data_IF_950049009674
#
_entry.id   IF_950049009674
#
_cell.length_a   1.000
_cell.length_b   1.000
_cell.length_c   1.000
_cell.angle_alpha   90.00
_cell.angle_beta   90.00
_cell.angle_gamma   90.00
#
_symmetry.space_group_name_H-M   'P 1'
#
loop_
_entity.id
_entity.type
_entity.pdbx_description
1 polymer ?
#
# COMPACT_ATOMS: atom_id res chain seq x y z
N UNK A 1 6.50 13.65 1.86
CA UNK A 1 7.50 13.15 3.25
C UNK A 1 6.53 12.93 4.16
N UNK A 2 5.49 13.46 4.68
CA UNK A 2 4.37 13.08 5.93
C UNK A 2 3.53 12.16 5.21
N UNK A 3 2.83 11.97 3.87
CA UNK A 3 1.74 10.99 3.59
C UNK A 3 2.54 9.81 3.78
N UNK A 4 4.15 9.42 2.99
CA UNK A 4 4.58 8.11 2.47
C UNK A 4 5.10 7.42 3.94
N UNK A 5 5.55 8.20 4.38
CA UNK A 5 5.61 7.87 6.09
C UNK A 5 4.57 7.34 6.80
N UNK A 6 3.54 7.66 6.66
CA UNK A 6 2.11 7.87 7.51
C UNK A 6 1.80 5.84 6.72
N UNK A 7 1.73 5.71 5.16
CA UNK A 7 1.91 4.39 4.46
C UNK A 7 2.82 3.80 4.86
N UNK A 8 4.17 3.77 4.94
CA UNK A 8 4.83 3.23 5.26
C UNK A 8 4.73 2.42 6.72
N UNK A 9 4.22 3.40 7.92
CA UNK A 9 3.85 3.14 9.39
C UNK A 9 2.66 2.02 8.98
N UNK A 10 1.58 1.97 8.43
CA UNK A 10 0.39 1.43 7.81
C UNK A 10 1.12 -0.32 7.12
N UNK A 11 1.75 -0.66 6.57
CA UNK A 11 2.43 -1.58 5.69
C UNK A 11 3.27 -2.37 7.13
N UNK A 12 4.56 -1.42 7.94
CA UNK A 12 4.94 -2.04 8.90
C UNK A 12 3.78 -2.81 10.19
N UNK A 13 2.94 -1.93 10.09
CA UNK A 13 1.66 -2.52 11.40
C UNK A 13 1.38 -3.91 11.22
N UNK A 14 0.47 -3.75 9.25
CA UNK A 14 -0.24 -4.56 8.94
C UNK A 14 0.29 -5.79 8.47
N UNK A 15 1.84 -5.78 8.24
CA UNK A 15 2.97 -7.03 7.49
C UNK A 15 3.96 -7.01 7.52
N UNK A 16 4.09 -6.37 8.60
CA UNK A 16 5.90 -5.92 9.24
C UNK A 16 6.80 -6.09 8.62
N UNK A 17 6.45 -5.00 7.41
CA UNK A 17 7.46 -4.92 6.54
C UNK A 17 7.38 -2.93 6.55
N UNK A 18 9.03 -2.98 6.31
CA UNK A 18 9.14 -1.35 5.71
C UNK A 18 9.92 -1.18 4.66
N UNK A 19 9.14 -0.66 3.98
CA UNK A 19 9.20 -0.58 2.19
C UNK A 19 10.36 0.90 2.54
N UNK A 20 10.47 1.39 3.10
CA UNK A 20 11.85 2.67 3.37
C UNK A 20 13.21 2.32 3.36
N UNK A 21 13.16 0.76 3.98
CA UNK A 21 14.04 -0.10 4.56
C UNK A 21 14.21 -1.13 3.06
N UNK A 22 13.41 -1.60 2.52
CA UNK A 22 13.04 -2.55 1.70
C UNK A 22 13.08 -1.82 0.42
N UNK A 23 14.07 -1.56 -0.32
CA UNK A 23 13.47 -0.30 -1.45
C UNK A 23 13.31 -1.88 -2.86
N UNK A 24 13.94 -2.08 -2.80
CA UNK A 24 13.72 -3.64 -3.53
C UNK A 24 12.34 -4.30 -4.00
N UNK A 25 11.50 -4.22 -2.70
CA UNK A 25 10.12 -4.54 -2.56
C UNK A 25 9.42 -3.82 -3.21
N UNK A 26 9.47 -2.50 -3.07
CA UNK A 26 8.75 -1.38 -3.43
C UNK A 26 7.60 -1.96 -4.98
N UNK A 27 8.46 -1.96 -5.73
CA UNK A 27 7.82 -2.82 -6.81
C UNK A 27 7.02 -4.07 -7.31
N UNK A 28 6.93 -5.31 -6.08
CA UNK A 28 6.74 -6.19 -6.29
C UNK A 28 5.09 -6.48 -5.97
N UNK A 29 4.46 -7.09 -6.32
CA UNK A 29 3.25 -7.24 -6.32
C UNK A 29 3.03 -7.95 -4.25
N UNK A 30 2.09 -6.79 -4.28
CA UNK A 30 1.29 -7.33 -2.47
C UNK A 30 1.59 -9.00 -2.59
N UNK A 31 0.34 -9.31 -3.18
CA UNK A 31 -0.08 -10.32 -3.38
C UNK A 31 1.04 -11.75 -3.97
N UNK A 32 1.78 -11.26 -4.65
CA UNK A 32 2.99 -11.83 -5.43
C UNK A 32 3.57 -12.60 -3.85
N UNK A 33 4.58 -13.85 -4.48
CA UNK A 33 4.97 -15.12 -3.82
C UNK A 33 6.42 -14.08 -2.79
N UNK A 34 6.72 -12.98 -3.47
CA UNK A 34 7.74 -12.27 -3.17
C UNK A 34 7.52 -11.21 -1.61
N UNK A 35 6.51 -10.76 -1.23
CA UNK A 35 6.04 -9.98 -0.39
C UNK A 35 4.92 -10.79 0.22
N UNK A 36 3.73 -11.92 -0.46
CA UNK A 36 2.88 -12.75 0.14
C UNK A 36 2.28 -12.33 0.72
N UNK A 37 1.61 -10.67 0.95
CA UNK A 37 0.59 -10.34 1.92
C UNK A 37 -0.49 -10.75 1.43
N UNK A 38 -1.27 -11.34 2.64
CA UNK A 38 -2.51 -12.07 3.12
C UNK A 38 -3.61 -11.30 2.73
N UNK A 39 -4.08 -11.85 1.99
CA UNK A 39 -5.78 -10.76 1.31
C UNK A 39 -6.24 -10.35 2.32
N UNK A 40 -6.42 -10.78 3.06
CA UNK A 40 -6.88 -10.08 4.40
C UNK A 40 -6.49 -9.12 5.09
N UNK A 41 -5.20 -9.18 5.21
CA UNK A 41 -4.47 -7.93 5.07
C UNK A 41 -4.09 -6.66 4.35
N UNK A 42 -4.53 -6.95 3.20
CA UNK A 42 -4.58 -6.28 1.82
C UNK A 42 -5.87 -5.73 2.38
N UNK A 43 -6.91 -5.81 2.69
CA UNK A 43 -7.83 -5.74 2.82
C UNK A 43 -8.19 -3.76 3.93
N UNK A 44 -7.34 -4.72 5.27
CA UNK A 44 -7.16 -3.88 6.23
C UNK A 44 -6.12 -2.62 5.74
N UNK A 45 -5.46 -2.77 4.91
CA UNK A 45 -4.43 -1.91 4.46
C UNK A 45 -5.66 -0.47 3.43
N UNK A 46 -6.49 -1.55 2.82
CA UNK A 46 -6.81 -0.24 2.42
C UNK A 46 -7.61 0.44 3.70
N UNK A 47 -8.67 -0.32 4.34
CA UNK A 47 -9.41 0.59 5.61
C UNK A 47 -8.44 1.38 6.41
N UNK A 48 -7.21 1.12 6.42
CA UNK A 48 -6.72 1.87 7.13
C UNK A 48 -5.82 3.23 6.32
N UNK A 49 -5.88 3.41 4.78
CA UNK A 49 -5.56 4.11 3.96
C UNK A 49 -6.40 4.64 3.84
N UNK A 50 -7.89 4.49 3.95
CA UNK A 50 -9.36 5.08 3.33
C UNK A 50 -9.36 5.98 4.83
N UNK A 51 -9.16 5.40 5.99
CA UNK A 51 -9.27 6.46 7.28
C UNK A 51 -8.58 7.32 6.93
N UNK A 52 -7.06 7.12 6.41
CA UNK A 52 -6.01 8.61 6.42
C UNK A 52 -6.54 9.51 5.05
N UNK A 53 -6.82 8.70 4.39
CA UNK A 53 -6.79 9.70 3.35
C UNK A 53 -8.10 9.70 2.20
N UNK A 54 -9.29 9.32 2.65
CA UNK A 54 -10.56 8.96 2.03
C UNK A 54 -10.60 8.30 1.22
N UNK A 55 -11.51 7.59 0.82
CA UNK A 55 -11.81 6.31 0.07
C UNK A 55 -11.94 6.20 -1.27
N UNK A 56 -12.21 7.65 -1.85
CA UNK A 56 -12.95 7.77 -3.27
C UNK A 56 -11.43 7.56 -4.17
N UNK A 57 -10.10 7.91 -4.37
CA UNK A 57 -9.01 7.90 -4.66
C UNK A 57 -8.31 6.46 -4.93
N UNK A 58 -9.03 5.45 -3.71
CA UNK A 58 -8.54 3.95 -3.80
C UNK A 58 -9.74 3.14 -4.61
N UNK A 59 -10.21 3.85 -4.88
CA UNK A 59 -11.75 2.86 -5.42
C UNK A 59 -10.87 2.69 -7.03
N UNK A 60 -10.79 3.96 -7.78
CA UNK A 60 -10.01 4.46 -9.34
C UNK A 60 -8.88 3.65 -9.00
N UNK A 61 -7.78 3.56 -8.18
CA UNK A 61 -6.51 2.31 -8.03
C UNK A 61 -6.76 1.07 -8.19
N UNK A 62 -7.67 0.60 -7.85
CA UNK A 62 -8.41 -0.85 -7.36
C UNK A 62 -8.96 -1.40 -9.22
N UNK A 63 -9.91 -0.37 -9.43
CA UNK A 63 -10.44 -0.83 -10.49
C UNK A 63 -9.51 -0.67 -11.87
N UNK A 64 -8.93 0.05 -11.49
CA UNK A 64 -7.46 0.18 -12.83
C UNK A 64 -6.24 -0.45 -12.17
N UNK A 65 -6.27 -1.95 -11.82
CA UNK A 65 -5.23 -2.46 -11.10
C UNK A 65 -3.94 -2.25 -10.73
N UNK A 66 -4.36 -0.56 -10.25
CA UNK A 66 -3.02 0.09 -9.34
C UNK A 66 -3.06 -0.30 -8.12
N UNK A 67 -3.76 -0.67 -7.33
CA UNK A 67 -3.53 -1.17 -5.99
C UNK A 67 -3.30 -2.34 -5.61
N UNK A 68 -1.96 -2.34 -6.22
CA UNK A 68 -0.98 -3.74 -6.56
C UNK A 68 0.42 -3.61 -5.85
N UNK A 69 1.13 -2.98 -6.25
CA UNK A 69 2.63 -2.87 -5.68
C UNK A 69 2.39 -1.60 -4.56
N UNK A 70 3.38 -1.17 -3.29
CA UNK A 70 3.53 -0.30 -2.67
C UNK A 70 4.12 1.25 -3.67
N UNK A 71 4.97 1.41 -4.50
CA UNK A 71 5.40 2.32 -5.68
C UNK A 71 3.79 2.77 -6.21
N UNK A 72 2.70 1.83 -6.32
CA UNK A 72 1.58 2.04 -7.15
C UNK A 72 0.66 3.06 -5.80
N UNK A 73 0.61 2.43 -4.85
CA UNK A 73 0.00 2.98 -3.73
C UNK A 73 0.58 4.21 -3.62
N UNK A 74 1.79 4.56 -3.46
CA UNK A 74 2.19 6.10 -3.18
C UNK A 74 2.19 7.15 -4.27
N UNK A 75 2.13 6.67 -5.76
CA UNK A 75 1.79 7.19 -7.08
C UNK A 75 0.03 7.57 -6.85
N UNK A 76 -0.79 6.87 -5.73
CA UNK A 76 -1.98 7.43 -5.67
C UNK A 76 -2.43 8.26 -5.24
N UNK A 77 -1.21 9.08 -3.79
CA UNK A 77 -1.36 10.15 -3.40
C UNK A 77 -0.76 11.08 -3.92
N UNK A 78 0.09 11.26 -5.24
CA UNK A 78 0.95 12.43 -5.75
C UNK A 78 -0.67 12.58 -6.91
N UNK A 79 -1.10 12.10 -7.11
CA UNK A 79 -2.11 12.36 -8.18
C UNK A 79 -3.57 13.07 -7.53
#
# INVERSE_FOLDING_TARGET
MEKVELVNEIFKKRINIDFEENKELQREKLLGNKIGCPVRELVLILYDLEQCFGAERWRDSIINNRFDTYENIIATLNT
#
